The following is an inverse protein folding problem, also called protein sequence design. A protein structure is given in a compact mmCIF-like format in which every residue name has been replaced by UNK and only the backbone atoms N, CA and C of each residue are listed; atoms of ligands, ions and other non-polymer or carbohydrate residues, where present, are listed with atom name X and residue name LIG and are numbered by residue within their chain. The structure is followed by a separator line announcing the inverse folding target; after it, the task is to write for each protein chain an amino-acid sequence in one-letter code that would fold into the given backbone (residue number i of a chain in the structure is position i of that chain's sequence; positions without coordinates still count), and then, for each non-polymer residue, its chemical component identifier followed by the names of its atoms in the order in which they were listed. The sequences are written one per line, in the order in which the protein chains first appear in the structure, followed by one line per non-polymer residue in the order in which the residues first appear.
data_IF_716745009579
#
_entry.id   IF_716745009579
#
_cell.length_a   1.000
_cell.length_b   1.000
_cell.length_c   1.000
_cell.angle_alpha   90.00
_cell.angle_beta   90.00
_cell.angle_gamma   90.00
#
_symmetry.space_group_name_H-M   'P 1'
#
loop_
_entity.id
_entity.type
_entity.pdbx_description
1 polymer ?
#
# COMPACT_ATOMS: atom_id res chain seq x y z
N UNK A 1 16.47 2.32 23.06
CA UNK A 1 16.05 1.51 22.44
C UNK A 1 14.53 1.93 22.19
N UNK A 2 14.32 3.02 21.72
CA UNK A 2 12.95 3.47 21.76
C UNK A 2 12.48 2.70 20.26
N UNK A 3 11.58 1.55 21.04
CA UNK A 3 10.16 0.55 19.99
C UNK A 3 9.47 1.64 20.59
N UNK A 4 9.07 2.90 19.32
CA UNK A 4 7.65 3.80 19.83
C UNK A 4 7.00 2.68 18.81
N UNK A 5 6.39 1.50 19.76
CA UNK A 5 4.94 0.86 18.92
C UNK A 5 4.34 1.71 17.77
N UNK A 6 4.39 1.47 16.53
CA UNK A 6 3.46 1.96 15.26
C UNK A 6 1.87 1.73 15.64
N UNK A 7 1.26 2.22 16.17
CA UNK A 7 -0.52 1.81 16.93
C UNK A 7 -0.83 1.31 15.40
N UNK A 8 -0.40 0.72 14.12
CA UNK A 8 -1.76 0.40 13.17
C UNK A 8 -1.23 -0.97 13.08
N UNK A 9 -2.05 -1.64 13.17
CA UNK A 9 -2.38 -2.95 13.23
C UNK A 9 -2.70 -3.52 11.36
N UNK A 10 -1.62 -3.47 10.69
CA UNK A 10 -2.00 -3.95 9.12
C UNK A 10 -1.65 -5.23 9.48
N UNK A 11 -2.76 -6.26 8.82
CA UNK A 11 -2.68 -7.59 8.97
C UNK A 11 -1.64 -8.33 8.21
N UNK A 12 -1.35 -9.22 8.92
CA UNK A 12 -0.29 -10.20 8.10
C UNK A 12 -0.56 -10.74 6.71
N UNK A 13 -2.30 -10.91 6.65
CA UNK A 13 -2.26 -10.99 4.82
C UNK A 13 -3.60 -9.67 4.59
N UNK A 14 -3.01 -9.47 3.53
CA UNK A 14 -4.07 -8.45 3.16
C UNK A 14 -4.21 -8.72 1.79
N UNK A 15 -6.28 -8.46 1.63
CA UNK A 15 -6.84 -9.46 0.45
C UNK A 15 -7.58 -7.99 -0.38
N UNK A 16 -6.97 -8.13 -1.72
CA UNK A 16 -7.54 -6.70 -2.49
C UNK A 16 -9.21 -7.46 -2.77
N UNK A 17 -10.29 -6.82 -2.15
CA UNK A 17 -11.68 -7.67 -2.30
C UNK A 17 -12.36 -7.88 -3.74
N UNK A 18 -11.78 -7.21 -4.53
CA UNK A 18 -12.17 -7.22 -6.30
C UNK A 18 -11.66 -8.35 -6.58
N UNK A 19 -10.72 -8.65 -6.82
CA UNK A 19 -9.43 -9.52 -7.18
C UNK A 19 -9.87 -10.85 -6.52
N UNK A 20 -9.77 -10.74 -5.11
CA UNK A 20 -9.49 -11.92 -4.08
C UNK A 20 -8.46 -12.19 -4.12
N UNK A 21 -7.31 -11.43 -4.69
CA UNK A 21 -5.32 -11.96 -4.61
C UNK A 21 -5.33 -11.27 -3.12
N UNK A 22 -5.20 -12.48 -2.62
CA UNK A 22 -4.42 -12.74 -1.46
C UNK A 22 -2.67 -11.83 -1.38
N UNK A 23 -2.46 -11.05 -0.44
CA UNK A 23 -1.05 -10.48 -0.41
C UNK A 23 -0.73 -11.15 1.25
N UNK A 24 0.54 -12.31 1.65
CA UNK A 24 1.57 -11.94 2.82
C UNK A 24 2.10 -10.97 3.42
N UNK A 25 2.15 -10.31 3.87
CA UNK A 25 3.17 -9.26 4.22
C UNK A 25 4.53 -9.09 5.10
N UNK A 26 5.07 -9.36 4.37
CA UNK A 26 7.01 -9.23 5.20
C UNK A 26 7.34 -8.10 5.87
N UNK A 27 8.57 -7.97 5.62
CA UNK A 27 9.18 -6.78 6.27
C UNK A 27 8.97 -5.65 5.54
N UNK A 28 8.63 -4.88 7.58
CA UNK A 28 8.51 -3.50 7.03
C UNK A 28 9.91 -3.16 6.36
N UNK A 29 9.80 -1.76 4.77
CA UNK A 29 10.82 -1.40 4.36
C UNK A 29 10.62 0.29 4.66
N UNK A 30 10.04 0.55 5.20
CA UNK A 30 10.07 2.09 5.78
C UNK A 30 8.94 2.95 5.44
N UNK A 31 9.28 4.21 6.31
CA UNK A 31 7.85 5.13 6.20
C UNK A 31 8.26 6.73 4.91
N UNK A 32 6.93 6.81 4.59
CA UNK A 32 6.77 7.49 3.47
C UNK A 32 5.68 8.96 3.60
N UNK A 33 6.23 9.91 4.25
CA UNK A 33 5.03 10.53 4.69
C UNK A 33 4.07 10.17 5.15
N UNK A 34 3.20 9.84 4.98
CA UNK A 34 1.78 9.22 5.68
C UNK A 34 1.74 7.40 5.87
N UNK A 35 2.76 6.98 4.52
CA UNK A 35 2.60 6.01 4.17
C UNK A 35 3.64 4.82 4.85
N UNK A 36 3.32 3.80 4.95
CA UNK A 36 4.03 2.93 5.24
C UNK A 36 4.47 1.16 4.41
N UNK A 37 5.73 1.34 4.15
CA UNK A 37 5.80 0.52 3.13
C UNK A 37 6.39 -1.05 3.33
N UNK A 38 5.92 -1.73 2.98
CA UNK A 38 6.08 -3.55 3.56
C UNK A 38 6.52 -4.13 2.28
N UNK A 39 7.18 -5.20 2.73
CA UNK A 39 7.27 -6.03 1.14
C UNK A 39 5.64 -7.34 1.21
N UNK A 40 5.23 -7.17 0.37
CA UNK A 40 3.88 -8.15 -0.07
C UNK A 40 4.22 -8.63 -0.87
N UNK A 41 3.74 -9.98 -0.49
CA UNK A 41 3.83 -11.35 -1.56
C UNK A 41 2.54 -12.03 -1.93
N UNK A 42 2.45 -11.93 -3.16
CA UNK A 42 1.30 -12.63 -3.64
C UNK A 42 1.38 -14.21 -2.92
N UNK A 43 0.33 -14.65 -2.59
CA UNK A 43 0.16 -16.04 -1.82
C UNK A 43 -0.05 -16.73 -3.16
N UNK A 44 -0.19 -16.50 -4.44
CA UNK A 44 -0.81 -17.13 -5.72
C UNK A 44 0.80 -17.46 -6.42
N UNK A 45 0.90 -16.12 -7.02
CA UNK A 45 2.39 -16.11 -7.87
C UNK A 45 3.34 -16.38 -7.10
N UNK A 46 3.80 -16.23 -5.92
CA UNK A 46 5.20 -16.64 -5.54
C UNK A 46 5.59 -14.53 -5.51
N UNK A 47 5.59 -13.55 -6.44
CA UNK A 47 5.91 -12.64 -6.51
C UNK A 47 5.80 -11.81 -5.80
N UNK A 48 7.09 -10.95 -5.39
CA UNK A 48 7.26 -9.92 -4.11
C UNK A 48 7.31 -8.70 -4.61
N UNK A 49 6.16 -7.67 -3.88
CA UNK A 49 6.02 -6.33 -4.59
C UNK A 49 6.55 -5.72 -3.48
N UNK A 50 6.46 -3.90 -3.57
CA UNK A 50 6.84 -3.10 -2.33
C UNK A 50 4.72 -2.57 -2.27
N UNK A 51 4.21 -3.02 -0.77
CA UNK A 51 3.14 -2.27 -0.92
C UNK A 51 3.25 -1.20 0.57
N UNK A 52 2.77 0.19 -0.57
CA UNK A 52 2.29 1.43 0.04
C UNK A 52 1.14 1.45 1.20
N UNK A 53 0.92 1.56 2.20
CA UNK A 53 -0.02 1.04 3.12
C UNK A 53 -0.48 2.54 3.56
N UNK A 54 -1.62 3.14 3.82
CA UNK A 54 -1.68 4.55 3.77
C UNK A 54 -3.11 4.64 4.62
N UNK A 55 -3.56 4.68 6.10
CA UNK A 55 -4.43 4.75 7.16
C UNK A 55 -5.44 5.64 6.40
N UNK A 56 -6.80 5.01 6.21
CA UNK A 56 -7.53 6.10 5.93
C UNK A 56 -8.10 7.36 7.17
N UNK A 57 -7.33 6.94 8.28
CA UNK A 57 -7.52 7.90 9.26
C UNK A 57 -6.45 8.85 9.37
N UNK A 58 -5.65 8.98 8.23
CA UNK A 58 -4.75 10.36 7.96
C UNK A 58 -5.14 11.09 6.53
N UNK A 59 -6.08 10.63 5.97
CA UNK A 59 -6.99 11.16 4.56
C UNK A 59 -8.28 11.91 4.71
N UNK A 60 -8.76 12.05 5.78
CA UNK A 60 -9.79 12.65 6.64
C UNK A 60 -9.80 13.83 5.91
N UNK A 61 -9.14 14.77 4.92
CA UNK A 61 -9.47 16.21 4.67
C UNK A 61 -9.51 15.77 3.17
N UNK A 62 -10.32 16.33 2.52
CA UNK A 62 -10.74 16.16 0.54
C UNK A 62 -9.28 16.21 -0.14
N UNK A 63 -8.45 17.52 0.51
CA UNK A 63 -7.53 17.91 -0.16
C UNK A 63 -6.09 16.53 -0.22
N UNK A 64 -6.25 15.57 0.87
CA UNK A 64 -5.24 14.40 1.07
C UNK A 64 -5.68 13.38 0.22
N UNK A 65 -7.39 13.18 0.15
CA UNK A 65 -7.38 12.16 -1.03
C UNK A 65 -7.34 12.59 -2.01
N UNK A 66 -8.06 13.61 -2.26
CA UNK A 66 -7.12 13.84 -4.08
C UNK A 66 -5.89 14.06 -4.50
N UNK A 67 -4.91 14.39 -3.76
CA UNK A 67 -3.70 14.11 -3.45
C UNK A 67 -3.48 12.46 -3.89
N UNK A 68 -3.83 11.64 -3.39
CA UNK A 68 -3.94 10.08 -3.39
C UNK A 68 -4.23 9.74 -4.65
N UNK A 69 -5.65 9.95 -5.12
CA UNK A 69 -6.05 10.16 -6.20
C UNK A 69 -5.18 10.54 -7.53
N UNK A 70 -4.95 11.34 -7.64
CA UNK A 70 -3.96 12.19 -8.41
C UNK A 70 -2.09 10.78 -8.04
N UNK A 71 -1.98 10.68 -7.75
CA UNK A 71 -0.62 9.84 -7.47
C UNK A 71 -1.15 8.52 -8.02
N UNK A 72 -2.02 7.73 -7.87
CA UNK A 72 -2.59 6.21 -8.57
C UNK A 72 -2.94 6.58 -9.80
N UNK A 73 -3.69 7.62 -10.59
CA UNK A 73 -3.77 8.58 -11.79
C UNK A 73 -2.76 8.08 -12.31
N UNK A 74 -2.00 9.78 -12.23
CA UNK A 74 -0.90 9.48 -13.05
C UNK A 74 0.25 8.24 -12.84
N UNK A 75 0.62 7.59 -12.10
CA UNK A 75 1.49 5.82 -12.03
C UNK A 75 0.75 5.27 -12.24
N UNK A 76 -0.73 4.70 -12.45
CA UNK A 76 -1.20 3.96 -13.16
C UNK A 76 -1.43 3.89 -14.96
N UNK A 77 -0.89 5.06 -15.38
CA UNK A 77 -0.99 5.57 -16.88
C UNK A 77 0.34 4.98 -17.00
N UNK A 78 1.22 4.71 -16.39
CA UNK A 78 3.12 4.90 -16.74
C UNK A 78 3.53 3.49 -17.24
N UNK A 79 4.07 2.79 -17.86
CA UNK A 79 4.29 1.73 -18.40
C UNK A 79 5.85 2.33 -19.32
N UNK A 80 6.84 2.05 -18.37
CA UNK A 80 8.23 1.77 -18.79
C UNK A 80 9.48 1.33 -18.15
N UNK A 81 10.41 0.85 -18.73
CA UNK A 81 11.13 0.03 -17.89
C UNK A 81 11.61 0.57 -17.08
N UNK A 82 12.28 2.47 -17.22
CA UNK A 82 12.95 2.86 -16.40
C UNK A 82 12.24 3.29 -15.38
N UNK A 83 10.82 3.99 -15.50
CA UNK A 83 9.64 4.12 -14.45
C UNK A 83 9.43 2.92 -13.35
N UNK A 84 9.00 3.19 -12.06
CA UNK A 84 8.36 2.09 -11.13
C UNK A 84 7.52 1.65 -11.93
N UNK A 85 7.17 0.13 -11.86
CA UNK A 85 5.67 -0.47 -12.42
C UNK A 85 4.86 -0.21 -11.40
N UNK A 86 3.96 0.36 -11.88
CA UNK A 86 2.63 -0.26 -10.84
C UNK A 86 1.79 -0.71 -11.16
N UNK A 87 1.23 -1.81 -10.19
CA UNK A 87 0.92 -3.58 -10.24
C UNK A 87 -1.13 -3.07 -9.97
N UNK A 88 -1.38 -2.60 -8.83
CA UNK A 88 -2.51 -2.31 -8.18
C UNK A 88 -2.93 -1.18 -7.03
N UNK A 89 -3.79 -1.08 -7.09
CA UNK A 89 -4.34 -0.22 -5.94
C UNK A 89 -6.02 -0.55 -5.72
N UNK A 90 -6.12 -0.73 -4.31
CA UNK A 90 -7.29 -1.11 -3.56
C UNK A 90 -7.36 -0.63 -2.08
N UNK A 91 -8.59 -0.87 -1.45
CA UNK A 91 -8.58 0.03 -0.32
C UNK A 91 -9.34 -1.60 0.86
N UNK A 92 -9.19 -1.43 1.79
CA UNK A 92 -9.88 -2.10 3.13
C UNK A 92 -10.64 -0.64 3.86
N UNK A 93 -11.20 -2.02 5.06
CA UNK A 93 -11.98 -0.98 6.18
C UNK A 93 -10.91 0.10 6.66
N UNK A 94 -10.25 0.61 6.64
CA UNK A 94 -9.00 0.94 7.52
C UNK A 94 -8.06 1.61 6.86
N UNK A 95 -7.52 0.95 5.41
CA UNK A 95 -6.44 1.51 4.77
C UNK A 95 -6.74 1.24 3.54
N UNK A 96 -5.67 2.27 2.87
CA UNK A 96 -5.47 2.27 1.21
C UNK A 96 -4.27 1.43 0.69
#
# INVERSE_FOLDING_TARGET
MDTAKDEFNIPNVIVDPRTRTQYSKGKFLGKGGFARCYELIDTTSGQTFAGKVVPKSMLVKPHQKEKMQQEVTIHQSLNHKHIVQFFSYFEDENNV
#
